data_IF_310612533036
#
_entry.id   IF_310612533036
#
_cell.length_a   1.000
_cell.length_b   1.000
_cell.length_c   1.000
_cell.angle_alpha   90.00
_cell.angle_beta   90.00
_cell.angle_gamma   90.00
#
_symmetry.space_group_name_H-M   'P 1'
#
loop_
_entity.id
_entity.type
_entity.pdbx_description
1 polymer ?
#
# COMPACT_ATOMS: atom_id res chain seq x y z
N UNK A 1 -37.29 40.38 -23.24
CA UNK A 1 -37.08 38.82 -23.71
C UNK A 1 -36.10 38.40 -24.50
N UNK A 2 -34.69 38.29 -24.29
CA UNK A 2 -34.11 37.10 -24.56
C UNK A 2 -32.10 37.65 -23.71
N UNK A 3 -32.21 36.42 -23.45
CA UNK A 3 -30.63 36.60 -21.81
C UNK A 3 -29.57 35.70 -23.42
N UNK A 4 -28.47 36.61 -23.65
CA UNK A 4 -27.41 35.52 -23.78
C UNK A 4 -26.23 36.23 -22.94
N UNK A 5 -26.28 35.44 -21.73
CA UNK A 5 -24.78 35.64 -20.65
C UNK A 5 -23.68 34.91 -21.61
N UNK A 6 -22.94 34.98 -22.24
CA UNK A 6 -21.56 34.22 -22.40
C UNK A 6 -20.85 34.11 -21.06
N UNK A 7 -20.58 33.17 -20.45
CA UNK A 7 -19.92 32.75 -19.46
C UNK A 7 -18.56 32.28 -20.08
N UNK A 8 -17.62 32.86 -20.26
CA UNK A 8 -15.94 32.54 -20.53
C UNK A 8 -15.69 31.43 -19.94
N UNK A 9 -15.87 30.02 -20.66
CA UNK A 9 -15.21 29.10 -19.40
C UNK A 9 -13.92 29.17 -19.54
N UNK A 10 -12.68 29.46 -19.03
CA UNK A 10 -11.48 29.11 -18.90
C UNK A 10 -11.63 27.61 -18.81
N UNK A 11 -11.43 26.78 -19.53
CA UNK A 11 -10.74 25.30 -19.91
C UNK A 11 -9.30 25.50 -19.33
N UNK A 12 -9.58 25.32 -17.94
CA UNK A 12 -8.04 24.68 -16.92
C UNK A 12 -8.01 23.18 -17.65
N UNK A 13 -7.21 23.04 -18.98
CA UNK A 13 -6.36 21.65 -19.03
C UNK A 13 -5.74 21.47 -17.91
N UNK A 14 -6.95 20.38 -17.35
CA UNK A 14 -5.92 19.66 -16.28
C UNK A 14 -5.10 18.75 -16.96
N UNK A 15 -3.39 19.10 -16.58
CA UNK A 15 -2.50 18.71 -16.89
C UNK A 15 -2.06 17.29 -15.93
N UNK A 16 -3.18 16.09 -16.18
CA UNK A 16 -3.21 14.81 -15.22
C UNK A 16 -1.78 14.51 -15.49
N UNK A 17 -0.66 14.78 -15.26
CA UNK A 17 0.23 13.92 -15.38
C UNK A 17 0.49 12.58 -14.58
N UNK A 18 0.01 11.33 -15.29
CA UNK A 18 -0.13 9.96 -15.88
C UNK A 18 1.56 9.85 -14.56
N UNK A 19 1.52 9.82 -13.27
CA UNK A 19 2.60 9.73 -12.56
C UNK A 19 2.65 7.99 -13.25
N UNK A 20 3.87 7.21 -13.24
CA UNK A 20 4.35 6.16 -13.49
C UNK A 20 4.11 5.52 -12.06
N UNK A 21 4.05 4.33 -11.87
CA UNK A 21 3.66 3.42 -10.63
C UNK A 21 5.57 3.40 -10.03
N UNK A 22 6.28 3.78 -10.05
CA UNK A 22 7.60 3.81 -9.54
C UNK A 22 7.99 4.86 -9.06
N UNK A 23 7.17 5.99 -9.20
CA UNK A 23 7.08 7.60 -8.73
C UNK A 23 6.21 7.72 -7.55
N UNK A 24 5.28 6.76 -7.34
CA UNK A 24 4.18 6.83 -6.28
C UNK A 24 4.52 6.44 -4.91
N UNK A 25 5.10 5.21 -5.46
CA UNK A 25 5.89 4.67 -3.74
C UNK A 25 6.79 5.62 -3.07
N UNK A 26 7.70 6.61 -3.86
CA UNK A 26 8.84 7.51 -2.90
C UNK A 26 8.08 8.67 -2.19
N UNK A 27 6.57 8.41 -2.91
CA UNK A 27 5.46 9.74 -2.85
C UNK A 27 4.95 8.96 -1.33
N UNK A 28 4.43 7.96 -1.08
CA UNK A 28 3.53 7.39 -0.45
C UNK A 28 4.80 7.06 0.87
N UNK A 29 6.00 6.85 0.93
CA UNK A 29 7.17 6.64 2.02
C UNK A 29 7.44 8.00 2.61
N UNK A 30 7.39 8.86 1.85
CA UNK A 30 7.67 10.28 2.54
C UNK A 30 6.15 10.57 3.03
N UNK A 31 4.92 10.34 2.52
CA UNK A 31 4.16 11.16 3.25
C UNK A 31 3.85 10.16 4.76
N UNK A 32 3.92 8.77 4.52
CA UNK A 32 3.76 7.92 5.68
C UNK A 32 4.72 8.08 6.67
N UNK A 33 5.89 8.53 6.18
CA UNK A 33 6.83 9.19 7.01
C UNK A 33 6.26 10.06 7.85
N UNK A 34 5.73 11.14 7.44
CA UNK A 34 5.66 12.53 7.98
C UNK A 34 4.55 12.31 8.69
N UNK A 35 3.52 11.06 8.81
CA UNK A 35 1.93 11.20 8.74
C UNK A 35 2.37 10.15 10.55
N UNK A 36 3.11 9.31 10.44
CA UNK A 36 4.00 8.41 11.32
C UNK A 36 4.86 9.12 12.15
N UNK A 37 4.13 9.20 13.84
CA UNK A 37 4.64 9.62 14.60
C UNK A 37 6.53 8.86 15.23
N UNK A 38 7.54 9.17 14.58
CA UNK A 38 8.51 8.77 14.77
C UNK A 38 9.10 7.71 13.53
N UNK A 39 8.40 7.33 12.36
CA UNK A 39 8.66 7.49 11.25
C UNK A 39 9.34 8.21 9.86
N UNK A 40 9.23 9.19 10.22
CA UNK A 40 10.66 10.42 9.83
C UNK A 40 11.96 9.93 10.53
N UNK A 41 12.21 8.94 10.92
CA UNK A 41 13.57 8.72 10.91
C UNK A 41 14.71 8.10 10.35
N UNK A 42 15.67 8.44 10.00
CA UNK A 42 16.76 8.18 8.47
C UNK A 42 16.96 6.87 8.49
N UNK A 43 17.27 6.00 9.80
CA UNK A 43 17.46 4.80 9.89
C UNK A 43 16.38 3.91 9.47
N UNK A 44 14.98 4.19 9.75
CA UNK A 44 14.12 3.41 9.59
C UNK A 44 13.90 3.32 8.21
N UNK A 45 13.78 4.61 7.49
CA UNK A 45 13.45 5.12 5.99
C UNK A 45 14.61 4.47 5.05
N UNK A 46 15.74 4.28 5.58
CA UNK A 46 16.59 3.41 4.55
C UNK A 46 15.77 1.76 4.48
N UNK A 47 15.71 1.13 5.92
CA UNK A 47 15.03 -0.20 5.39
C UNK A 47 13.25 -0.10 4.95
N UNK A 48 12.82 0.87 5.32
CA UNK A 48 11.57 1.16 4.14
C UNK A 48 11.41 1.40 2.77
N UNK A 49 12.79 1.71 2.27
CA UNK A 49 12.71 1.85 0.90
C UNK A 49 13.65 0.51 0.37
N UNK A 50 14.66 0.12 1.27
CA UNK A 50 14.77 -1.16 1.10
C UNK A 50 13.89 -2.70 1.00
N UNK A 51 12.36 -2.39 1.15
CA UNK A 51 11.16 -3.00 1.76
C UNK A 51 11.79 -3.91 2.82
N UNK A 52 12.11 -3.12 3.85
CA UNK A 52 12.34 -4.42 4.99
C UNK A 52 11.45 -3.41 5.70
N UNK A 53 10.57 -4.55 6.29
CA UNK A 53 9.97 -3.90 7.24
C UNK A 53 10.04 -4.54 9.02
N UNK A 54 10.86 -3.88 10.07
CA UNK A 54 11.23 -4.62 11.54
C UNK A 54 9.86 -4.59 12.13
N UNK A 55 9.78 -5.54 13.07
CA UNK A 55 8.74 -5.49 14.03
C UNK A 55 8.58 -5.17 14.78
N UNK A 56 8.38 -3.75 15.26
CA UNK A 56 8.67 -2.30 16.00
C UNK A 56 7.38 -1.67 15.73
N UNK A 57 6.37 -1.07 17.18
CA UNK A 57 5.27 -0.05 16.78
C UNK A 57 5.40 0.87 15.68
N UNK A 58 6.04 1.87 15.76
CA UNK A 58 6.72 2.63 14.66
C UNK A 58 6.40 2.49 13.16
N UNK A 59 7.07 1.15 13.05
CA UNK A 59 6.97 0.71 11.88
C UNK A 59 5.88 -0.32 11.44
N UNK A 60 4.99 -0.97 12.30
CA UNK A 60 3.33 -1.51 12.19
C UNK A 60 2.85 -0.17 11.97
N UNK A 61 3.19 0.99 12.86
CA UNK A 61 2.07 2.04 12.16
C UNK A 61 2.36 2.92 10.64
N UNK A 62 3.92 2.49 10.56
CA UNK A 62 4.30 3.17 9.26
C UNK A 62 3.13 1.82 7.96
N UNK A 63 3.40 0.74 8.45
CA UNK A 63 2.84 -0.34 7.56
C UNK A 63 1.30 -0.15 7.26
N UNK A 64 0.12 0.01 8.37
CA UNK A 64 -0.57 0.85 7.97
C UNK A 64 -0.85 1.93 7.24
N UNK A 65 -0.04 2.71 7.31
CA UNK A 65 -0.21 3.72 6.65
C UNK A 65 -0.14 3.59 5.44
N UNK A 66 0.95 2.68 4.85
CA UNK A 66 1.07 2.27 2.97
C UNK A 66 0.03 1.65 2.75
N UNK A 67 -0.73 0.52 3.69
CA UNK A 67 -1.42 -0.44 3.17
C UNK A 67 -3.04 0.91 2.94
N UNK A 68 -3.00 1.77 3.31
CA UNK A 68 -4.74 2.60 3.34
C UNK A 68 -4.02 3.59 2.10
N UNK A 69 -2.92 4.34 2.25
CA UNK A 69 -2.89 4.94 1.11
C UNK A 69 -2.72 4.07 -0.62
N UNK A 70 -2.01 2.59 -0.71
CA UNK A 70 -2.07 2.49 -1.74
C UNK A 70 -3.73 1.82 -1.65
N UNK A 71 -4.63 1.31 -0.95
CA UNK A 71 -5.84 0.95 -0.53
C UNK A 71 -5.67 -0.74 -0.79
N UNK A 72 -4.34 -0.86 0.05
CA UNK A 72 -4.59 -2.53 -0.10
C UNK A 72 -4.32 -2.86 0.76
N UNK A 73 -5.02 -2.29 1.93
CA UNK A 73 -5.68 -2.25 3.48
C UNK A 73 -6.74 -1.52 4.10
N UNK A 74 -8.07 -1.76 4.71
CA UNK A 74 -8.88 -0.76 5.22
C UNK A 74 -8.79 -1.34 6.48
N UNK A 75 -8.74 -1.11 7.64
CA UNK A 75 -8.82 -0.92 9.17
C UNK A 75 -10.45 -2.14 9.40
N UNK A 76 -11.30 -2.36 8.52
CA UNK A 76 -12.71 -2.54 8.57
C UNK A 76 -12.52 -3.70 7.86
N UNK A 77 -12.50 -3.40 7.03
CA UNK A 77 -12.52 -4.50 5.74
C UNK A 77 -11.17 -5.36 5.39
N UNK A 78 -10.15 -5.44 6.30
CA UNK A 78 -9.00 -6.16 6.29
C UNK A 78 -8.09 -5.59 4.62
N UNK A 79 -7.56 -6.89 3.99
CA UNK A 79 -6.48 -6.85 3.27
C UNK A 79 -7.45 -7.17 2.01
N UNK A 80 -7.02 -6.12 0.83
CA UNK A 80 -7.87 -6.23 -0.81
C UNK A 80 -6.62 -7.36 -1.22
N UNK A 81 -6.89 -8.79 -1.14
CA UNK A 81 -6.28 -9.31 -1.96
C UNK A 81 -5.99 -9.08 -3.16
N UNK A 82 -7.04 -8.89 -4.27
CA UNK A 82 -7.14 -8.55 -5.85
C UNK A 82 -5.92 -7.12 -5.77
N UNK A 83 -5.94 -5.76 -4.67
CA UNK A 83 -5.34 -5.33 -4.86
C UNK A 83 -3.98 -5.36 -4.88
N UNK A 84 -3.75 -6.04 -3.83
CA UNK A 84 -2.53 -6.63 -3.73
C UNK A 84 -1.98 -7.52 -4.54
N UNK A 85 -2.27 -8.53 -4.83
CA UNK A 85 -2.36 -9.14 -6.28
C UNK A 85 -1.12 -8.08 -7.54
N UNK A 86 -2.10 -7.58 -7.62
CA UNK A 86 -2.19 -6.15 -8.52
C UNK A 86 -0.42 -5.48 -8.45
N UNK A 87 -0.71 -5.42 -6.93
CA UNK A 87 0.76 -4.80 -6.56
C UNK A 87 1.65 -5.25 -6.80
N UNK A 88 1.61 -6.94 -6.78
CA UNK A 88 2.20 -7.72 -7.32
C UNK A 88 3.12 -7.96 -8.69
N UNK A 89 2.61 -7.17 -9.44
CA UNK A 89 2.87 -7.27 -10.61
C UNK A 89 1.85 -7.79 -11.55
N UNK A 90 0.87 -8.09 -11.12
CA UNK A 90 -0.15 -8.93 -11.84
C UNK A 90 -1.16 -7.91 -12.63
N UNK A 91 -1.92 -8.22 -13.99
CA UNK A 91 -2.90 -7.59 -14.45
C UNK A 91 -4.31 -8.01 -14.62
N UNK A 92 -3.89 -9.26 -14.48
CA UNK A 92 -5.12 -10.41 -14.19
C UNK A 92 -6.17 -10.51 -12.58
N UNK A 93 -7.10 -11.61 -12.70
CA UNK A 93 -7.75 -11.93 -11.87
C UNK A 93 -6.78 -12.49 -10.79
N UNK A 94 -6.91 -12.47 -9.43
CA UNK A 94 -5.92 -13.13 -8.67
C UNK A 94 -6.09 -14.76 -8.31
N UNK A 95 -5.35 -15.58 -8.71
CA UNK A 95 -5.25 -17.08 -8.78
C UNK A 95 -6.40 -17.41 -7.43
N UNK A 96 -7.41 -18.43 -7.80
CA UNK A 96 -8.02 -18.87 -6.64
C UNK A 96 -7.15 -19.30 -5.41
N UNK A 97 -5.93 -19.93 -5.64
CA UNK A 97 -5.27 -20.29 -4.54
C UNK A 97 -4.31 -19.12 -3.90
N UNK A 98 -3.99 -18.20 -4.19
CA UNK A 98 -3.26 -17.18 -3.79
C UNK A 98 -4.40 -16.39 -2.91
N UNK A 99 -5.31 -16.32 -3.19
CA UNK A 99 -7.22 -15.97 -2.78
C UNK A 99 -7.29 -16.84 -1.41
N UNK A 100 -7.33 -18.01 -1.44
CA UNK A 100 -7.81 -19.35 -0.31
C UNK A 100 -6.52 -19.62 0.49
N UNK A 101 -5.28 -19.17 0.03
CA UNK A 101 -4.24 -19.17 1.44
C UNK A 101 -3.92 -18.20 1.66
N UNK A 102 -4.22 -16.95 1.56
CA UNK A 102 -4.45 -15.59 2.18
C UNK A 102 -5.65 -15.37 2.91
N UNK A 103 -6.38 -15.79 2.72
CA UNK A 103 -7.54 -15.92 3.39
C UNK A 103 -7.98 -16.59 4.82
N UNK A 104 -7.28 -17.58 4.08
CA UNK A 104 -7.19 -18.64 5.46
C UNK A 104 -5.94 -18.22 7.12
N UNK A 105 -4.92 -17.77 6.04
CA UNK A 105 -3.93 -17.08 7.11
C UNK A 105 -4.20 -15.62 7.83
N UNK A 106 -5.12 -14.55 7.43
CA UNK A 106 -5.46 -14.00 7.51
C UNK A 106 -6.81 -13.87 8.84
N UNK A 107 -7.54 -15.59 8.45
CA UNK A 107 -8.77 -15.80 9.45
C UNK A 107 -7.81 -16.67 10.75
N UNK A 108 -6.65 -17.10 10.44
CA UNK A 108 -6.05 -17.47 11.36
C UNK A 108 -5.50 -16.58 12.88
N UNK A 109 -5.46 -15.36 12.02
CA UNK A 109 -4.81 -14.70 13.02
C UNK A 109 -5.96 -13.83 14.04
N UNK A 110 -7.08 -13.85 14.07
CA UNK A 110 -7.87 -13.37 14.61
C UNK A 110 -7.88 -11.50 14.73
N UNK A 111 -7.84 -11.47 13.43
CA UNK A 111 -7.80 -10.08 13.42
C UNK A 111 -8.06 -8.85 14.20
N UNK A 112 -10.02 -9.46 14.48
CA UNK A 112 -10.65 -8.35 14.82
C UNK A 112 -10.24 -8.37 16.92
N UNK A 113 -9.75 -9.23 17.11
CA UNK A 113 -9.15 -9.39 18.96
C UNK A 113 -8.16 -8.37 19.13
N UNK A 114 -7.09 -8.17 17.97
CA UNK A 114 -6.22 -6.65 18.08
C UNK A 114 -6.52 -5.60 18.28
N UNK A 115 -6.59 -5.11 19.33
CA UNK A 115 -7.40 -3.58 19.70
C UNK A 115 -6.35 -2.61 19.12
N UNK A 116 -4.88 -2.62 19.16
CA UNK A 116 -4.04 -1.46 18.19
C UNK A 116 -4.02 -1.82 16.94
N UNK A 117 -4.95 -0.82 16.00
CA UNK A 117 -5.22 -0.93 14.68
C UNK A 117 -3.68 -1.03 13.90
N UNK A 118 -2.25 -0.25 14.20
CA UNK A 118 -1.15 -0.61 13.60
C UNK A 118 -0.87 -2.14 13.65
N UNK A 119 -0.73 -3.02 14.92
CA UNK A 119 -0.52 -4.08 15.40
C UNK A 119 -1.14 -4.99 13.84
N UNK A 120 -2.69 -4.70 14.54
CA UNK A 120 -3.62 -5.34 13.44
C UNK A 120 -3.18 -5.08 12.07
N UNK A 121 -2.95 -4.34 11.45
CA UNK A 121 -2.14 -4.45 9.75
C UNK A 121 -1.03 -4.60 9.84
N UNK A 122 -0.05 -4.64 10.87
CA UNK A 122 1.04 -5.27 10.43
C UNK A 122 1.21 -7.00 10.53
N UNK A 123 0.36 -7.40 11.42
CA UNK A 123 -0.15 -8.72 11.52
C UNK A 123 -0.73 -9.61 9.58
N UNK A 124 -1.90 -8.61 9.75
CA UNK A 124 -2.45 -8.97 8.75
C UNK A 124 -1.34 -8.86 7.20
N UNK A 125 -0.55 -8.02 6.89
CA UNK A 125 0.60 -8.12 6.14
C UNK A 125 1.78 -9.24 5.88
N UNK A 126 1.86 -9.64 7.36
CA UNK A 126 2.48 -10.61 7.64
C UNK A 126 2.11 -12.11 6.61
N UNK A 127 1.00 -12.25 6.42
CA UNK A 127 0.43 -13.17 5.44
C UNK A 127 0.83 -12.90 3.82
N UNK A 128 1.23 -11.92 3.55
CA UNK A 128 1.69 -11.90 2.25
C UNK A 128 3.04 -11.58 2.40
N UNK A 129 3.78 -11.71 3.57
CA UNK A 129 5.54 -11.51 3.48
C UNK A 129 6.44 -12.06 2.24
N UNK A 130 5.89 -13.30 2.45
CA UNK A 130 6.71 -14.28 1.48
C UNK A 130 6.55 -13.91 -0.41
N UNK A 131 5.35 -13.71 -0.08
CA UNK A 131 4.66 -13.45 -1.50
C UNK A 131 5.27 -11.82 -2.30
N UNK A 132 5.66 -10.63 -1.30
CA UNK A 132 6.33 -9.78 -1.82
C UNK A 132 8.15 -9.90 -1.61
N UNK A 133 8.59 -10.65 -1.00
CA UNK A 133 9.86 -11.00 -0.71
C UNK A 133 10.45 -11.48 -2.28
N UNK A 134 9.50 -12.33 -2.50
CA UNK A 134 9.95 -13.44 -3.78
C UNK A 134 9.26 -12.49 -4.96
N UNK A 135 8.63 -11.07 -5.12
CA UNK A 135 8.47 -10.57 -5.96
C UNK A 135 9.93 -9.41 -6.06
N UNK A 136 10.02 -8.80 -5.29
CA UNK A 136 11.57 -7.87 -5.42
C UNK A 136 12.14 -8.71 -5.35
N UNK A 137 12.50 -10.35 -5.30
CA UNK A 137 13.71 -11.01 -5.72
C UNK A 137 14.41 -11.16 -6.97
N UNK A 138 12.52 -11.58 -7.24
CA UNK A 138 12.70 -11.85 -9.22
C UNK A 138 13.18 -10.27 -9.74
N UNK A 139 12.40 -9.25 -9.37
CA UNK A 139 12.44 -8.15 -10.26
C UNK A 139 14.50 -7.55 -9.83
N UNK A 140 14.99 -7.81 -8.47
CA UNK A 140 16.53 -7.14 -8.82
C UNK A 140 17.17 -8.32 -9.34
N UNK A 141 17.22 -9.49 -9.33
CA UNK A 141 17.87 -10.56 -10.28
C UNK A 141 17.61 -10.00 -12.29
N UNK A 142 16.75 -9.21 -12.58
CA UNK A 142 16.42 -9.22 -13.79
C UNK A 142 17.10 -7.72 -13.92
N UNK A 143 17.64 -6.93 -13.13
CA UNK A 143 18.24 -5.64 -13.24
C UNK A 143 20.16 -5.74 -12.99
N UNK A 144 20.22 -6.78 -12.86
CA UNK A 144 21.72 -7.35 -12.78
C UNK A 144 22.27 -8.28 -14.51
#
# INVERSE_FOLDING_TARGET
>A
MNSLLLIGGVLVVLNVQFVTAADNNESVIESCSNAVQGAANDELKVHYRANEFPDDPVTHCFVRCIGLELNLYDDKYGVDLQANWENLGNSDDADEEFVAKHRACLEAKNLETIEDLCERAYSAFQCLREDYEMYQNNNNATSE
#
